data_IF_604831564351
#
_entry.id   IF_604831564351
#
_cell.length_a   1.000
_cell.length_b   1.000
_cell.length_c   1.000
_cell.angle_alpha   90.00
_cell.angle_beta   90.00
_cell.angle_gamma   90.00
#
_symmetry.space_group_name_H-M   'P 1'
#
loop_
_entity.id
_entity.type
_entity.pdbx_description
1 polymer ?
#
# COMPACT_ATOMS: atom_id res chain seq x y z
N UNK A 1 94.19 -18.21 -72.43
CA UNK A 1 95.48 -17.44 -72.48
C UNK A 1 94.97 -16.52 -70.58
N UNK A 2 95.78 -17.05 -70.13
CA UNK A 2 96.01 -16.74 -68.65
C UNK A 2 96.41 -15.14 -68.79
N UNK A 3 96.04 -14.21 -67.90
CA UNK A 3 97.01 -13.74 -66.48
C UNK A 3 96.13 -12.67 -66.09
N UNK A 4 95.92 -12.68 -64.47
CA UNK A 4 96.45 -12.23 -63.39
C UNK A 4 96.73 -10.55 -63.20
N UNK A 5 96.34 -9.82 -62.43
CA UNK A 5 97.30 -9.02 -61.42
C UNK A 5 96.25 -8.09 -60.25
N UNK A 6 96.09 -8.78 -59.30
CA UNK A 6 95.93 -8.29 -58.34
C UNK A 6 96.08 -6.69 -57.73
N UNK A 7 95.52 -6.23 -57.29
CA UNK A 7 95.86 -4.97 -56.16
C UNK A 7 95.63 -4.75 -54.66
N UNK A 8 96.86 -4.67 -53.49
CA UNK A 8 97.06 -4.87 -52.32
C UNK A 8 96.62 -3.69 -51.60
N UNK A 9 95.76 -3.75 -50.48
CA UNK A 9 94.91 -3.38 -49.73
C UNK A 9 96.08 -2.17 -48.76
N UNK A 10 95.09 -1.16 -48.19
CA UNK A 10 95.43 -0.39 -47.13
C UNK A 10 94.37 0.01 -45.70
N UNK A 11 94.44 -0.05 -44.47
CA UNK A 11 93.34 -1.00 -43.36
C UNK A 11 92.59 0.66 -43.01
N UNK A 12 91.43 0.26 -42.65
CA UNK A 12 90.31 0.48 -41.71
C UNK A 12 90.74 0.17 -40.46
N UNK A 13 91.48 0.80 -39.46
CA UNK A 13 90.97 0.66 -37.59
C UNK A 13 89.66 0.26 -37.22
N UNK A 14 90.10 -0.15 -36.12
CA UNK A 14 88.82 -1.77 -35.40
C UNK A 14 87.66 -0.49 -34.53
N UNK A 15 86.62 -0.77 -34.70
CA UNK A 15 85.41 -0.25 -34.00
C UNK A 15 85.45 -0.61 -32.56
N UNK A 16 85.76 0.64 -31.60
CA UNK A 16 85.79 -0.25 -29.88
C UNK A 16 84.68 -1.08 -29.63
N UNK A 17 84.85 -1.81 -28.87
CA UNK A 17 83.36 -2.31 -27.81
C UNK A 17 82.88 -1.84 -27.20
N UNK A 18 81.73 -1.21 -27.81
CA UNK A 18 80.94 -0.41 -26.80
C UNK A 18 80.00 -2.35 -26.18
N UNK A 19 80.17 -1.27 -24.83
CA UNK A 19 79.91 -2.69 -23.67
C UNK A 19 78.80 -3.41 -23.64
N UNK A 20 78.44 -4.07 -24.09
CA UNK A 20 77.20 -5.15 -24.31
C UNK A 20 76.45 -5.14 -22.70
N UNK A 21 77.30 -4.79 -21.80
CA UNK A 21 76.80 -4.57 -20.39
C UNK A 21 75.78 -3.35 -19.68
N UNK A 22 75.55 -2.37 -20.10
CA UNK A 22 75.16 -1.13 -20.04
C UNK A 22 73.49 -1.44 -20.71
N UNK A 23 73.41 -1.95 -21.68
CA UNK A 23 72.50 -2.37 -22.75
C UNK A 23 71.78 -3.01 -21.96
N UNK A 24 72.69 -3.80 -21.32
CA UNK A 24 71.84 -5.56 -20.45
C UNK A 24 71.42 -4.76 -19.53
N UNK A 25 72.13 -3.87 -18.54
CA UNK A 25 71.52 -3.20 -17.40
C UNK A 25 69.89 -2.56 -17.75
N UNK A 26 69.57 -2.07 -18.45
CA UNK A 26 68.97 -1.26 -19.02
C UNK A 26 67.79 -1.95 -19.22
N UNK A 27 67.87 -2.81 -20.04
CA UNK A 27 67.21 -4.02 -20.83
C UNK A 27 66.51 -5.03 -19.63
N UNK A 28 67.45 -5.49 -18.69
CA UNK A 28 66.97 -5.67 -17.20
C UNK A 28 65.88 -4.97 -16.73
N UNK A 29 66.00 -3.95 -16.16
CA UNK A 29 65.40 -2.63 -15.58
C UNK A 29 63.81 -2.82 -16.64
N UNK A 30 63.96 -2.21 -17.56
CA UNK A 30 62.64 -2.72 -18.20
C UNK A 30 62.20 -3.58 -18.11
N UNK A 31 62.46 -5.08 -18.19
CA UNK A 31 61.84 -6.18 -18.48
C UNK A 31 61.27 -5.79 -16.72
N UNK A 32 61.98 -5.72 -15.66
CA UNK A 32 61.67 -5.85 -14.54
C UNK A 32 60.32 -5.35 -14.02
N UNK A 33 60.40 -3.52 -14.83
CA UNK A 33 59.00 -2.98 -14.32
C UNK A 33 58.17 -3.39 -15.34
N UNK A 34 58.24 -3.89 -16.33
CA UNK A 34 57.30 -4.25 -17.04
C UNK A 34 56.39 -5.82 -16.89
N UNK A 35 57.54 -6.73 -16.03
CA UNK A 35 56.64 -7.89 -15.26
C UNK A 35 55.95 -7.16 -14.11
N UNK A 36 56.80 -6.26 -13.46
CA UNK A 36 55.88 -5.43 -12.60
C UNK A 36 54.13 -5.29 -12.62
N UNK A 37 54.38 -4.51 -13.96
CA UNK A 37 53.12 -4.10 -14.15
C UNK A 37 51.79 -4.53 -15.02
N UNK A 38 52.76 -5.90 -15.41
CA UNK A 38 51.52 -6.78 -15.60
C UNK A 38 51.18 -7.84 -14.71
N UNK A 39 51.84 -7.70 -13.39
CA UNK A 39 51.14 -8.44 -12.56
C UNK A 39 50.61 -7.66 -11.65
N UNK A 40 50.56 -6.45 -11.55
CA UNK A 40 49.37 -5.44 -11.03
C UNK A 40 48.28 -5.23 -11.98
N UNK A 41 48.47 -5.27 -13.15
CA UNK A 41 47.43 -5.90 -13.97
C UNK A 41 46.66 -7.23 -14.33
N UNK A 42 47.30 -7.96 -13.76
CA UNK A 42 46.81 -9.33 -13.63
C UNK A 42 46.16 -8.97 -12.40
N UNK A 43 46.31 -8.82 -11.66
CA UNK A 43 46.32 -8.71 -10.04
C UNK A 43 44.70 -7.82 -10.16
N UNK A 44 44.61 -6.60 -10.63
CA UNK A 44 43.66 -5.78 -10.83
C UNK A 44 42.26 -6.79 -11.67
N UNK A 45 42.71 -6.72 -12.33
CA UNK A 45 41.60 -8.09 -13.49
C UNK A 45 41.05 -9.01 -12.98
N UNK A 46 41.92 -9.94 -11.60
CA UNK A 46 41.50 -10.98 -11.03
C UNK A 46 40.93 -10.41 -9.80
N UNK A 47 40.68 -9.35 -9.28
CA UNK A 47 39.50 -8.72 -8.72
C UNK A 47 38.49 -7.83 -9.10
N UNK A 48 38.12 -7.75 -10.09
CA UNK A 48 36.93 -7.47 -10.83
C UNK A 48 35.85 -8.44 -11.42
N UNK A 49 34.57 -8.73 -10.70
CA UNK A 49 33.52 -9.63 -10.94
C UNK A 49 33.87 -9.85 -12.12
N UNK A 50 33.71 -11.20 -12.68
CA UNK A 50 33.47 -11.47 -13.75
C UNK A 50 32.45 -10.84 -14.66
N UNK A 51 32.08 -10.09 -15.48
CA UNK A 51 31.22 -9.81 -16.33
C UNK A 51 29.74 -10.72 -16.48
N UNK A 52 30.12 -12.01 -16.25
CA UNK A 52 29.29 -13.51 -15.69
C UNK A 52 28.69 -13.26 -14.09
N UNK A 53 29.40 -13.03 -13.36
CA UNK A 53 29.38 -12.93 -12.20
C UNK A 53 28.04 -11.78 -11.85
N UNK A 54 28.23 -10.71 -12.63
CA UNK A 54 27.79 -9.91 -12.43
C UNK A 54 26.13 -9.70 -13.04
N UNK A 55 26.13 -10.40 -14.04
CA UNK A 55 24.77 -10.72 -14.95
C UNK A 55 24.06 -11.72 -13.79
N UNK A 56 25.11 -12.96 -13.06
CA UNK A 56 23.99 -13.80 -11.94
C UNK A 56 23.82 -12.75 -10.84
N UNK A 57 24.03 -12.07 -10.45
CA UNK A 57 24.00 -11.16 -9.10
C UNK A 57 22.54 -10.45 -9.40
N UNK A 58 22.80 -9.29 -10.31
CA UNK A 58 21.37 -8.90 -11.32
C UNK A 58 20.39 -9.53 -11.27
N UNK A 59 20.58 -10.93 -11.97
CA UNK A 59 19.85 -11.90 -11.88
C UNK A 59 19.31 -12.04 -10.44
N UNK A 60 20.05 -12.44 -9.68
CA UNK A 60 19.77 -12.60 -8.34
C UNK A 60 18.92 -11.97 -7.47
N UNK A 61 19.21 -10.30 -7.69
CA UNK A 61 18.79 -9.07 -7.10
C UNK A 61 17.31 -9.22 -7.76
N UNK A 62 16.77 -9.20 -9.09
CA UNK A 62 15.63 -9.39 -9.44
C UNK A 62 14.69 -10.75 -9.39
N UNK A 63 15.33 -11.83 -8.64
CA UNK A 63 14.49 -12.97 -8.69
C UNK A 63 13.80 -12.54 -7.26
N UNK A 64 15.09 -12.33 -6.28
CA UNK A 64 14.21 -11.55 -4.72
C UNK A 64 13.12 -10.35 -4.86
N UNK A 65 13.23 -9.57 -5.90
CA UNK A 65 12.67 -8.47 -6.03
C UNK A 65 11.22 -9.04 -6.78
N UNK A 66 11.30 -9.65 -7.58
CA UNK A 66 10.08 -10.49 -7.79
C UNK A 66 9.30 -11.35 -6.66
N UNK A 67 10.17 -11.97 -6.12
CA UNK A 67 9.90 -12.88 -4.95
C UNK A 67 8.74 -11.30 -3.68
N UNK A 68 9.65 -10.77 -3.38
CA UNK A 68 9.16 -9.46 -2.80
C UNK A 68 7.63 -8.69 -3.45
N UNK A 69 7.78 -8.74 -4.95
CA UNK A 69 6.62 -8.38 -5.12
C UNK A 69 5.59 -9.51 -5.20
N UNK A 70 5.89 -10.32 -5.42
CA UNK A 70 4.69 -11.81 -4.78
C UNK A 70 3.93 -11.70 -3.54
N UNK A 71 5.08 -11.28 -2.77
CA UNK A 71 4.59 -11.68 -1.23
C UNK A 71 4.12 -10.71 -0.81
N UNK A 72 4.10 -9.16 -1.41
CA UNK A 72 3.60 -7.81 -1.33
C UNK A 72 1.99 -8.14 -1.65
N UNK A 73 1.98 -8.41 -2.76
CA UNK A 73 0.57 -8.95 -3.38
C UNK A 73 -0.40 -9.70 -2.46
N UNK A 74 0.47 -10.66 -2.04
CA UNK A 74 0.19 -12.01 -0.95
C UNK A 74 -0.34 -11.38 -0.04
N UNK A 75 0.12 -10.27 0.40
CA UNK A 75 -0.21 -9.71 1.99
C UNK A 75 -1.14 -8.51 1.73
N UNK A 76 -0.97 -8.26 0.28
CA UNK A 76 -2.49 -7.28 0.02
C UNK A 76 -3.81 -7.79 -0.13
N UNK A 77 -3.57 -9.13 -0.29
CA UNK A 77 -4.62 -9.74 -0.69
C UNK A 77 -5.49 -10.21 0.72
N UNK A 78 -4.43 -10.48 1.56
CA UNK A 78 -5.18 -10.66 2.87
C UNK A 78 -5.97 -9.54 3.80
N UNK A 79 -5.59 -8.75 3.40
CA UNK A 79 -6.01 -7.42 3.93
C UNK A 79 -7.26 -7.13 3.90
N UNK A 80 -7.97 -6.96 4.71
CA UNK A 80 -9.45 -6.93 5.21
C UNK A 80 -9.99 -5.68 6.01
N UNK A 81 -10.54 -4.38 4.87
CA UNK A 81 -10.67 -3.38 5.43
C UNK A 81 -12.17 -3.47 6.65
N UNK A 82 -12.60 -4.29 6.89
CA UNK A 82 -13.46 -4.48 7.68
C UNK A 82 -13.87 -5.99 8.60
N UNK A 83 -13.95 -5.31 10.38
CA UNK A 83 -14.52 -6.88 10.94
C UNK A 83 -15.27 -8.03 10.54
N UNK A 84 -14.95 -9.32 10.91
CA UNK A 84 -15.68 -10.49 10.65
C UNK A 84 -17.05 -9.76 10.60
N UNK A 85 -18.36 -10.49 9.80
CA UNK A 85 -19.74 -10.21 10.01
C UNK A 85 -19.97 -8.58 9.47
N UNK A 86 -19.09 -7.60 9.21
CA UNK A 86 -19.28 -6.52 8.93
C UNK A 86 -19.13 -6.44 7.17
N UNK A 87 -19.75 -5.59 6.94
CA UNK A 87 -20.31 -5.05 5.27
C UNK A 87 -19.47 -3.87 5.09
N UNK A 88 -18.67 -3.81 3.93
CA UNK A 88 -17.62 -2.87 3.71
C UNK A 88 -18.29 -2.13 2.70
N UNK A 89 -18.67 -0.93 2.88
CA UNK A 89 -19.25 0.21 1.85
C UNK A 89 -18.57 1.72 2.03
N UNK A 90 -18.20 2.14 1.26
CA UNK A 90 -17.59 3.57 0.75
C UNK A 90 -16.47 3.57 1.57
N UNK A 91 -15.81 3.16 2.34
CA UNK A 91 -15.05 3.81 3.00
C UNK A 91 -14.77 3.37 4.51
N UNK A 92 -16.08 2.53 4.73
CA UNK A 92 -16.87 2.32 6.07
C UNK A 92 -17.34 0.89 6.56
N UNK A 93 -17.44 0.60 7.39
CA UNK A 93 -17.55 -0.91 7.66
C UNK A 93 -19.34 -0.91 8.19
N UNK A 94 -19.95 -1.88 8.27
CA UNK A 94 -21.74 -1.58 8.93
C UNK A 94 -21.81 -2.93 9.39
N UNK A 95 -22.53 -2.64 10.70
CA UNK A 95 -23.01 -3.85 11.55
C UNK A 95 -24.21 -4.13 11.43
N UNK A 96 -24.86 -5.10 11.00
CA UNK A 96 -26.30 -5.55 11.31
C UNK A 96 -26.37 -5.84 12.20
N UNK A 97 -27.50 -5.93 13.00
CA UNK A 97 -27.48 -6.53 14.44
C UNK A 97 -28.42 -7.58 13.56
N UNK A 98 -28.06 -9.03 14.99
CA UNK A 98 -29.03 -10.45 14.96
C UNK A 98 -29.91 -10.23 15.72
N UNK A 99 -29.80 -9.49 17.00
CA UNK A 99 -30.82 -9.19 18.17
C UNK A 99 -31.35 -7.55 18.18
N UNK A 100 -32.54 -7.66 18.75
CA UNK A 100 -33.27 -6.55 18.80
C UNK A 100 -33.24 -5.58 20.47
N UNK A 101 -32.63 -4.20 20.46
CA UNK A 101 -32.03 -3.68 21.69
C UNK A 101 -33.42 -2.15 21.52
N UNK A 102 -33.55 -1.28 22.54
CA UNK A 102 -34.17 -0.04 22.74
C UNK A 102 -33.01 0.72 21.91
N UNK A 103 -33.09 2.12 21.65
CA UNK A 103 -32.69 3.04 21.11
C UNK A 103 -31.11 3.45 22.07
N UNK A 104 -31.26 3.46 23.08
CA UNK A 104 -29.95 3.67 24.02
C UNK A 104 -29.53 2.63 24.01
N UNK A 105 -30.00 1.57 24.51
CA UNK A 105 -29.10 0.29 24.14
C UNK A 105 -28.20 -0.32 23.09
N UNK A 106 -29.04 -0.05 21.44
CA UNK A 106 -28.44 0.00 20.49
C UNK A 106 -26.75 1.13 20.65
N UNK A 107 -26.86 2.45 20.95
CA UNK A 107 -25.59 3.17 20.91
C UNK A 107 -24.51 2.56 21.80
N UNK A 108 -25.12 2.18 22.88
CA UNK A 108 -24.23 1.48 24.15
C UNK A 108 -23.44 -0.06 23.26
N UNK A 109 -24.43 -0.47 22.41
CA UNK A 109 -23.49 -1.48 21.49
C UNK A 109 -22.88 -1.62 20.17
N UNK A 110 -22.98 -0.13 19.56
CA UNK A 110 -21.97 0.10 18.50
C UNK A 110 -20.97 0.87 19.75
N UNK A 111 -20.80 1.51 20.35
CA UNK A 111 -19.55 2.36 21.53
C UNK A 111 -19.10 1.01 21.68
N UNK A 112 -19.28 -0.19 22.43
CA UNK A 112 -18.72 -1.25 22.58
C UNK A 112 -17.94 -2.01 21.93
N UNK A 113 -18.13 -1.72 20.70
CA UNK A 113 -17.11 -1.98 19.48
C UNK A 113 -16.58 -1.50 19.09
N UNK A 114 -16.04 -0.20 19.23
CA UNK A 114 -15.93 0.88 18.63
C UNK A 114 -16.26 1.49 17.73
N UNK A 115 -17.52 1.96 17.25
CA UNK A 115 -18.50 2.55 16.15
C UNK A 115 -19.17 3.02 17.23
N UNK A 116 -20.40 3.70 15.98
CA UNK A 116 -21.17 4.48 16.45
C UNK A 116 -22.52 3.95 16.05
N UNK A 117 -23.81 4.53 16.71
CA UNK A 117 -25.27 4.01 15.65
C UNK A 117 -25.12 4.86 14.34
N UNK A 118 -25.55 4.30 13.25
CA UNK A 118 -25.58 4.42 12.16
C UNK A 118 -25.53 6.30 11.97
N UNK A 119 -24.77 7.22 11.67
CA UNK A 119 -24.73 8.61 10.53
C UNK A 119 -24.83 8.23 9.50
N UNK A 120 -25.71 9.00 9.00
CA UNK A 120 -25.92 9.22 7.46
C UNK A 120 -25.47 10.07 6.76
N UNK A 121 -24.16 10.32 5.96
CA UNK A 121 -23.65 11.12 5.14
C UNK A 121 -24.04 11.51 3.98
N UNK A 122 -24.53 10.56 3.01
CA UNK A 122 -25.05 10.29 1.92
C UNK A 122 -25.98 10.13 1.30
N UNK A 123 -26.52 10.30 0.20
CA UNK A 123 -27.70 9.65 -0.60
C UNK A 123 -27.81 8.25 -0.71
N UNK A 124 -26.26 7.43 -1.33
CA UNK A 124 -25.82 6.56 -1.87
C UNK A 124 -25.72 5.75 -0.56
N UNK A 125 -25.61 6.52 0.64
CA UNK A 125 -25.05 4.99 1.91
C UNK A 125 -26.91 5.07 2.44
N UNK A 126 -27.42 5.68 2.38
CA UNK A 126 -28.68 6.04 2.34
C UNK A 126 -29.63 4.97 1.95
N UNK A 127 -29.69 4.79 0.53
CA UNK A 127 -30.13 3.90 -0.63
C UNK A 127 -29.33 2.54 -0.23
N UNK A 128 -27.88 2.72 0.36
CA UNK A 128 -27.75 1.01 0.95
C UNK A 128 -28.22 0.63 1.69
N UNK A 129 -28.32 1.30 2.93
CA UNK A 129 -28.83 1.03 4.52
C UNK A 129 -30.09 0.52 3.92
N UNK A 130 -31.42 1.53 3.43
CA UNK A 130 -32.35 1.02 3.29
C UNK A 130 -32.82 0.09 3.07
N UNK A 131 -32.38 -0.83 1.39
CA UNK A 131 -32.47 -1.65 0.99
C UNK A 131 -31.80 -2.94 1.79
N UNK A 132 -31.24 -2.84 2.61
CA UNK A 132 -30.49 -3.83 3.18
C UNK A 132 -31.70 -4.16 4.76
N UNK A 133 -31.79 -3.19 5.64
CA UNK A 133 -32.77 -2.94 6.77
C UNK A 133 -33.96 -3.86 6.51
N UNK A 134 -34.39 -3.16 5.22
CA UNK A 134 -35.98 -3.89 4.46
C UNK A 134 -36.57 -5.44 4.57
N UNK A 135 -34.87 -5.94 4.35
CA UNK A 135 -34.86 -7.50 4.73
C UNK A 135 -34.35 -7.91 5.63
N UNK A 136 -34.32 -6.99 6.78
CA UNK A 136 -34.67 -7.45 8.30
C UNK A 136 -35.70 -7.25 9.42
N UNK A 137 -36.09 -5.80 9.03
CA UNK A 137 -37.39 -5.43 9.44
C UNK A 137 -37.04 -3.88 10.25
N UNK A 138 -37.75 -3.51 11.35
CA UNK A 138 -37.71 -2.07 12.37
C UNK A 138 -36.39 -1.99 12.60
N UNK A 139 -35.59 -1.33 12.02
CA UNK A 139 -34.32 -1.01 12.28
C UNK A 139 -33.71 0.79 12.72
N UNK A 140 -33.24 0.38 13.96
CA UNK A 140 -32.56 2.07 14.55
C UNK A 140 -31.56 2.51 13.76
N UNK A 141 -31.58 3.91 13.56
CA UNK A 141 -30.58 4.85 13.65
C UNK A 141 -30.31 5.94 14.51
N UNK A 142 -28.76 6.29 14.08
CA UNK A 142 -28.42 7.48 14.90
C UNK A 142 -28.64 8.43 14.79
N UNK A 143 -30.59 8.92 15.01
CA UNK A 143 -30.86 10.44 14.83
C UNK A 143 -32.05 10.11 15.80
N UNK A 144 -32.21 11.08 16.61
CA UNK A 144 -33.33 11.31 17.40
C UNK A 144 -33.61 13.11 17.66
N UNK A 145 -34.20 13.57 18.26
CA UNK A 145 -35.18 14.46 18.62
C UNK A 145 -35.19 15.32 19.92
N UNK A 146 -35.00 13.84 20.66
CA UNK A 146 -34.94 13.95 22.95
C UNK A 146 -34.23 15.19 23.08
N UNK A 147 -33.58 16.07 22.77
CA UNK A 147 -33.21 17.04 23.07
C UNK A 147 -33.77 18.17 22.71
N UNK A 148 -34.96 18.69 22.01
CA UNK A 148 -35.39 19.33 21.55
C UNK A 148 -36.42 18.55 20.47
N UNK A 149 -37.65 18.83 20.62
CA UNK A 149 -38.55 18.09 20.31
C UNK A 149 -38.81 18.75 18.60
N UNK A 150 -38.96 18.15 17.38
CA UNK A 150 -38.87 18.92 16.06
C UNK A 150 -37.81 18.94 15.84
N UNK A 151 -36.54 18.79 16.60
CA UNK A 151 -35.51 19.40 16.11
C UNK A 151 -34.11 18.18 16.05
N UNK A 152 -34.38 17.73 15.08
CA UNK A 152 -33.85 16.21 14.87
C UNK A 152 -32.03 16.57 14.87
N UNK A 153 -31.28 15.59 15.26
CA UNK A 153 -29.77 15.61 15.52
C UNK A 153 -29.16 13.92 15.53
N UNK A 154 -28.35 14.01 14.77
CA UNK A 154 -27.85 12.51 14.63
C UNK A 154 -26.66 12.51 16.01
N UNK A 155 -26.57 11.58 16.34
CA UNK A 155 -25.88 10.94 17.53
C UNK A 155 -24.33 11.59 17.69
N UNK A 156 -23.65 11.86 16.49
CA UNK A 156 -22.11 12.39 16.57
C UNK A 156 -22.70 13.88 16.64
N UNK A 157 -24.18 14.80 17.23
CA UNK A 157 -23.99 16.30 17.40
C UNK A 157 -24.44 17.06 16.51
N UNK A 158 -24.15 16.28 14.66
CA UNK A 158 -24.91 17.33 13.21
C UNK A 158 -26.34 17.30 13.60
N UNK A 159 -27.33 18.54 12.84
CA UNK A 159 -28.39 18.24 13.03
C UNK A 159 -28.59 17.86 11.22
N UNK A 160 -29.82 17.15 11.30
CA UNK A 160 -30.19 16.75 10.09
C UNK A 160 -30.59 18.04 8.86
N UNK A 161 -30.30 17.86 8.33
CA UNK A 161 -29.95 18.65 6.75
C UNK A 161 -31.23 18.48 6.17
N UNK A 162 -31.84 19.13 5.92
CA UNK A 162 -32.88 19.67 4.83
C UNK A 162 -32.84 18.79 3.83
N UNK A 163 -31.92 18.37 2.98
CA UNK A 163 -31.76 17.41 1.82
C UNK A 163 -31.89 16.06 2.16
N UNK A 164 -32.31 16.02 3.58
CA UNK A 164 -32.44 14.23 4.32
C UNK A 164 -34.00 14.36 4.79
N UNK A 165 -34.78 15.20 4.40
CA UNK A 165 -36.02 15.18 5.17
C UNK A 165 -36.98 14.68 4.14
N UNK A 166 -37.05 14.67 2.72
CA UNK A 166 -37.06 13.39 1.94
C UNK A 166 -37.26 11.61 2.36
N UNK A 167 -36.79 11.46 2.99
CA UNK A 167 -36.71 10.15 3.61
C UNK A 167 -37.62 9.89 4.93
N UNK A 168 -37.96 10.70 5.46
CA UNK A 168 -39.42 10.32 6.12
C UNK A 168 -40.45 9.57 5.30
N UNK A 169 -41.11 8.60 5.62
CA UNK A 169 -42.73 8.17 5.12
C UNK A 169 -43.37 9.18 5.17
N UNK A 170 -44.48 9.47 4.22
CA UNK A 170 -45.51 9.48 4.43
C UNK A 170 -45.85 9.99 5.34
N UNK A 171 -46.39 11.11 6.21
CA UNK A 171 -46.85 11.61 7.13
C UNK A 171 -45.50 11.88 8.41
N UNK A 172 -44.76 11.35 8.47
CA UNK A 172 -43.30 11.25 8.73
C UNK A 172 -42.68 12.83 9.37
N UNK A 173 -41.76 12.84 10.81
CA UNK A 173 -42.37 12.50 11.78
C UNK A 173 -43.51 12.78 12.47
N UNK A 174 -44.47 12.11 13.02
CA UNK A 174 -45.59 12.82 13.51
C UNK A 174 -45.43 12.52 14.85
N UNK A 175 -44.82 12.19 15.31
CA UNK A 175 -44.78 12.28 16.99
C UNK A 175 -45.88 11.62 18.05
N UNK A 176 -46.04 10.53 17.53
CA UNK A 176 -47.83 9.51 17.97
C UNK A 176 -47.20 9.34 19.32
N UNK A 177 -46.88 9.79 20.10
CA UNK A 177 -46.96 9.83 21.71
C UNK A 177 -45.61 9.99 22.18
N UNK A 178 -44.48 10.87 22.03
CA UNK A 178 -43.60 11.04 22.65
C UNK A 178 -42.48 9.85 21.82
N UNK A 179 -42.59 9.91 20.55
CA UNK A 179 -41.49 9.24 19.43
C UNK A 179 -39.67 10.03 18.95
N UNK A 180 -39.17 9.82 19.96
CA UNK A 180 -38.22 10.75 19.51
C UNK A 180 -36.61 10.35 19.10
N UNK A 181 -36.99 9.33 18.30
CA UNK A 181 -35.98 8.40 17.46
C UNK A 181 -36.36 7.51 16.38
N UNK A 182 -35.09 7.56 15.41
CA UNK A 182 -35.47 7.43 13.82
C UNK A 182 -35.03 6.26 14.04
N UNK A 183 -36.10 4.85 12.98
CA UNK A 183 -35.78 4.48 12.43
C UNK A 183 -35.65 3.90 10.72
N UNK A 184 -35.43 3.11 10.61
CA UNK A 184 -35.76 2.51 9.21
C UNK A 184 -36.87 1.72 8.96
N UNK A 185 -37.98 2.55 8.39
CA UNK A 185 -39.15 1.62 8.14
C UNK A 185 -39.68 1.40 6.69
N UNK A 186 -39.82 0.36 6.23
CA UNK A 186 -40.28 0.07 4.55
C UNK A 186 -39.32 1.02 3.59
N UNK A 187 -39.89 2.10 3.12
CA UNK A 187 -38.86 2.53 2.34
C UNK A 187 -38.53 3.56 2.29
N UNK A 188 -38.76 3.83 3.85
CA UNK A 188 -38.02 5.39 4.59
C UNK A 188 -37.96 5.52 5.82
N UNK A 189 -38.53 6.35 6.30
CA UNK A 189 -37.69 6.72 7.93
C UNK A 189 -39.44 6.91 8.39
N UNK A 190 -39.25 6.37 9.85
CA UNK A 190 -40.40 6.61 11.05
C UNK A 190 -39.58 7.02 12.58
N UNK A 191 -40.18 8.00 12.86
CA UNK A 191 -39.85 8.10 14.25
C UNK A 191 -40.76 7.32 15.11
N UNK A 192 -39.80 6.82 16.39
CA UNK A 192 -40.34 5.75 16.98
C UNK A 192 -40.08 5.74 18.75
N UNK A 193 -41.05 5.37 19.50
CA UNK A 193 -40.69 5.30 20.81
C UNK A 193 -39.76 4.94 21.26
N UNK A 194 -38.36 4.98 21.79
CA UNK A 194 -37.43 5.21 22.19
C UNK A 194 -36.93 3.86 22.53
N UNK A 195 -38.23 3.32 23.48
CA UNK A 195 -38.03 2.16 24.62
C UNK A 195 -38.40 0.70 23.89
N UNK A 196 -38.77 1.04 22.23
CA UNK A 196 -39.04 -0.25 21.61
C UNK A 196 -37.83 -1.16 21.09
N UNK A 197 -37.80 -2.51 21.32
CA UNK A 197 -37.04 -3.42 21.12
C UNK A 197 -36.99 -3.27 19.22
N UNK A 198 -36.05 -3.15 18.85
CA UNK A 198 -35.86 -2.76 17.49
C UNK A 198 -34.21 -3.54 16.50
N UNK A 199 -34.21 -3.93 15.81
CA UNK A 199 -32.83 -4.07 15.38
C UNK A 199 -32.26 -2.73 15.44
N UNK A 200 -30.78 -3.01 15.20
CA UNK A 200 -29.55 -1.85 15.18
C UNK A 200 -28.53 -1.75 13.87
N UNK A 201 -27.82 -0.73 13.25
CA UNK A 201 -26.58 -0.52 12.52
C UNK A 201 -26.05 0.00 13.54
N UNK A 202 -24.61 -0.32 13.67
CA UNK A 202 -23.21 0.46 13.79
C UNK A 202 -22.52 0.74 12.50
N UNK A 203 -22.19 2.07 12.15
CA UNK A 203 -21.29 2.34 11.57
C UNK A 203 -19.73 2.59 12.38
N UNK A 204 -18.54 2.18 11.44
CA UNK A 204 -17.12 2.93 11.94
C UNK A 204 -16.35 2.66 10.43
N UNK A 205 -15.04 3.93 10.22
CA UNK A 205 -14.64 4.13 9.72
C UNK A 205 -13.45 2.55 8.99
N UNK A 206 -13.54 2.13 7.75
CA UNK A 206 -12.71 0.40 7.72
C UNK A 206 -11.19 0.86 7.39
N UNK A 207 -10.32 -0.01 7.79
CA UNK A 207 -9.22 0.14 7.96
C UNK A 207 -8.56 0.43 6.59
N UNK A 208 -7.22 0.89 6.89
CA UNK A 208 -6.97 1.39 4.99
C UNK A 208 -5.65 0.19 5.16
N UNK A 209 -6.50 -0.45 3.79
CA UNK A 209 -5.12 -1.13 3.03
C UNK A 209 -4.33 -0.70 2.33
N UNK A 210 -2.51 -0.18 2.79
CA UNK A 210 -2.19 0.35 2.18
C UNK A 210 -1.76 -0.31 0.84
N UNK A 211 -2.32 0.60 -0.48
CA UNK A 211 -1.63 0.78 -1.83
C UNK A 211 -0.72 2.20 -1.50
N UNK A 212 0.53 2.12 -1.08
CA UNK A 212 1.53 2.77 -1.44
C UNK A 212 2.72 1.59 -1.65
#
# INVERSE_FOLDING_TARGET
MTDSKEVRMQPLGPPGCLGHGHTFVLQLLGLTLFAGLLVALLVQVSKVPSSQEQEQELAKQEKVYQELTQLKAGVDRLCRPCPWDWTFFQGHCYFFSKSQRNWHDSITACQEVGAQLVVINSDEEQSFLQLTTKKRGHTWMGLSDLNEEATWHWVDGSPLSLRFMKYWNPTEPNNLGQEDCAEFDGDGWNDAKCDISKFWVCKKSALSCSHE
#
